data_IF_491548991568
#
_entry.id   IF_491548991568
#
_cell.length_a   1.000
_cell.length_b   1.000
_cell.length_c   1.000
_cell.angle_alpha   90.00
_cell.angle_beta   90.00
_cell.angle_gamma   90.00
#
_symmetry.space_group_name_H-M   'P 1'
#
loop_
_entity.id
_entity.type
_entity.pdbx_description
1 polymer ?
#
# COMPACT_ATOMS: atom_id res chain seq x y z
N UNK A 1 9.23 -7.27 6.07
CA UNK A 1 8.41 -8.03 4.91
C UNK A 1 7.93 -6.63 3.74
N UNK A 2 8.29 -6.80 2.33
CA UNK A 2 7.81 -5.88 1.37
C UNK A 2 6.71 -6.28 0.56
N UNK A 3 5.45 -5.30 0.34
CA UNK A 3 4.53 -5.89 -0.19
C UNK A 3 4.60 -5.23 -1.76
N UNK A 4 4.19 -5.61 -2.61
CA UNK A 4 4.01 -5.20 -4.16
C UNK A 4 2.20 -5.12 -4.27
N UNK A 5 2.11 -3.24 -4.19
CA UNK A 5 0.29 -3.44 -4.66
C UNK A 5 0.27 -2.59 -5.75
N UNK A 6 -0.54 -3.01 -6.23
CA UNK A 6 -0.84 -2.62 -7.83
C UNK A 6 -2.64 -1.72 -7.51
N UNK A 7 -1.89 -0.67 -7.61
CA UNK A 7 -2.85 0.66 -7.52
C UNK A 7 -3.98 0.83 -8.51
N UNK A 8 -5.36 1.11 -8.08
CA UNK A 8 -6.60 1.36 -8.51
C UNK A 8 -6.68 2.55 -8.55
N UNK A 9 -5.87 3.11 -7.75
CA UNK A 9 -6.44 4.79 -8.11
C UNK A 9 -5.11 5.41 -7.07
N UNK A 10 -4.90 7.09 -6.87
CA UNK A 10 -4.11 7.74 -6.19
C UNK A 10 -3.70 7.27 -5.09
N UNK A 11 -2.54 6.94 -4.60
CA UNK A 11 -2.22 7.25 -3.07
C UNK A 11 -1.04 8.05 -2.91
N UNK A 12 -0.67 8.54 -1.59
CA UNK A 12 0.74 9.38 -0.85
C UNK A 12 0.98 9.06 0.07
N UNK A 13 2.22 9.30 0.06
CA UNK A 13 3.23 8.96 1.46
C UNK A 13 2.40 9.89 2.46
N UNK A 14 1.97 9.39 3.29
CA UNK A 14 1.48 10.09 3.98
C UNK A 14 0.00 9.48 4.66
N UNK A 15 -0.46 8.85 4.13
CA UNK A 15 -1.99 8.15 3.70
C UNK A 15 -1.81 7.37 4.41
N UNK A 16 -2.79 7.03 5.18
CA UNK A 16 -3.41 5.75 5.57
C UNK A 16 -4.68 4.91 4.84
N UNK A 17 -3.62 3.56 4.81
CA UNK A 17 -3.94 2.24 4.00
C UNK A 17 -5.05 1.33 5.15
N UNK A 18 -5.97 1.01 5.20
CA UNK A 18 -6.66 -0.20 5.87
C UNK A 18 -6.53 -1.30 4.84
N UNK A 19 -5.42 -3.05 5.54
CA UNK A 19 -5.41 -3.66 4.18
C UNK A 19 -6.06 -4.88 4.79
N UNK A 20 -7.40 -5.27 4.20
CA UNK A 20 -8.18 -6.22 4.73
C UNK A 20 -8.09 -7.40 3.40
N UNK A 21 -7.66 -8.54 4.46
CA UNK A 21 -7.31 -9.72 3.58
C UNK A 21 -8.34 -10.75 3.93
N UNK A 22 -8.33 -12.06 4.06
CA UNK A 22 -8.81 -13.09 4.51
C UNK A 22 -7.95 -13.65 6.59
N UNK A 23 -6.69 -13.33 6.40
CA UNK A 23 -6.68 -13.17 7.48
C UNK A 23 -5.43 -12.04 7.78
N UNK A 24 -5.55 -10.95 7.46
CA UNK A 24 -4.90 -9.66 7.50
C UNK A 24 -6.13 -8.50 7.39
N UNK A 25 -6.01 -7.84 8.71
CA UNK A 25 -7.09 -7.11 9.09
C UNK A 25 -6.54 -5.43 9.91
N UNK A 26 -5.70 -4.78 9.23
CA UNK A 26 -5.02 -3.87 10.09
C UNK A 26 -4.77 -2.54 9.34
N UNK A 27 -4.53 -1.74 9.86
CA UNK A 27 -4.79 -0.28 9.46
C UNK A 27 -2.80 0.10 9.39
N UNK A 28 -2.04 0.99 8.67
CA UNK A 28 -0.77 1.20 8.26
C UNK A 28 -0.90 2.59 7.71
N UNK A 29 0.34 3.33 8.33
CA UNK A 29 0.37 4.72 7.75
C UNK A 29 1.43 4.32 6.49
N UNK A 30 1.58 5.27 5.43
CA UNK A 30 2.56 4.97 4.10
C UNK A 30 3.54 5.75 4.96
N UNK A 31 4.74 5.15 5.06
CA UNK A 31 6.06 5.43 5.09
C UNK A 31 6.98 6.20 4.26
N UNK A 32 6.44 5.14 3.13
CA UNK A 32 7.64 4.92 2.03
C UNK A 32 6.97 4.20 0.90
N UNK A 33 7.13 4.88 -0.41
CA UNK A 33 6.69 3.94 -1.38
C UNK A 33 7.69 3.91 -2.87
N UNK A 34 7.99 2.89 -3.34
CA UNK A 34 8.64 2.52 -4.30
C UNK A 34 8.47 2.01 -5.89
N UNK A 35 8.52 2.86 -6.93
CA UNK A 35 8.08 2.52 -7.57
C UNK A 35 9.32 2.06 -8.97
N UNK A 36 9.44 0.74 -9.62
CA UNK A 36 10.43 0.72 -10.67
C UNK A 36 12.26 0.54 -9.27
N UNK A 37 12.46 0.76 -8.21
CA UNK A 37 13.21 0.64 -7.30
C UNK A 37 13.30 2.82 -7.15
N UNK A 38 12.88 3.75 -7.52
CA UNK A 38 12.89 5.04 -7.69
C UNK A 38 11.71 5.15 -6.20
N UNK A 39 11.98 6.06 -5.05
CA UNK A 39 11.27 6.53 -4.03
C UNK A 39 11.01 8.09 -4.74
N UNK A 40 9.41 7.63 -4.47
CA UNK A 40 8.04 8.20 -5.02
C UNK A 40 7.34 8.78 -3.84
N UNK A 41 6.87 9.99 -4.30
CA UNK A 41 5.70 10.71 -3.05
C UNK A 41 4.09 10.15 -3.08
N UNK A 42 4.13 10.29 -4.62
CA UNK A 42 2.55 9.65 -5.11
C UNK A 42 2.61 8.96 -5.94
N UNK A 43 2.01 7.59 -6.11
CA UNK A 43 1.80 7.03 -7.18
C UNK A 43 0.03 6.68 -7.19
N UNK A 44 -0.25 6.73 -8.65
CA UNK A 44 -1.49 7.16 -9.96
C UNK A 44 -1.60 5.47 -9.73
N UNK A 45 -2.98 5.27 -10.53
CA UNK A 45 -3.66 3.99 -10.24
C UNK A 45 -3.20 3.38 -11.94
N UNK A 46 -2.67 2.11 -11.53
CA UNK A 46 -2.09 1.20 -12.94
C UNK A 46 -0.78 1.26 -12.67
N UNK A 47 -0.44 1.83 -11.44
CA UNK A 47 1.21 1.87 -11.01
C UNK A 47 1.33 0.71 -10.05
N UNK A 48 2.50 -0.13 -10.15
CA UNK A 48 2.86 -1.00 -8.87
C UNK A 48 3.66 -0.34 -8.16
N UNK A 49 3.21 -0.16 -7.12
CA UNK A 49 3.95 0.13 -5.39
C UNK A 49 4.69 -0.66 -4.95
N UNK A 50 6.28 -0.47 -4.40
CA UNK A 50 6.60 -1.38 -3.50
C UNK A 50 6.25 -0.80 -1.64
N UNK A 51 5.68 -1.32 -1.40
CA UNK A 51 6.17 -0.95 0.53
C UNK A 51 6.28 -1.64 1.64
N UNK A 52 6.85 -1.30 2.74
CA UNK A 52 7.01 -1.96 4.05
C UNK A 52 5.63 -2.05 4.31
N UNK A 53 5.22 -3.50 4.49
CA UNK A 53 4.22 -3.75 5.37
C UNK A 53 4.61 -4.15 7.01
N UNK A 54 3.64 -3.88 7.62
CA UNK A 54 3.93 -4.26 9.08
C UNK A 54 3.46 -5.88 9.48
N UNK A 55 2.53 -6.52 8.86
CA UNK A 55 1.92 -7.54 9.49
C UNK A 55 2.19 -7.98 7.72
N UNK A 56 1.89 -9.68 7.77
CA UNK A 56 1.87 -10.65 6.58
C UNK A 56 0.60 -10.51 5.81
N UNK A 57 1.23 -10.14 4.73
CA UNK A 57 0.04 -10.04 3.59
C UNK A 57 -0.21 -11.09 2.21
N UNK A 58 -1.06 -11.42 2.07
CA UNK A 58 -1.24 -12.20 0.69
C UNK A 58 -1.51 -11.51 -0.52
N UNK A 59 -1.19 -12.44 -1.59
CA UNK A 59 -2.13 -12.32 -3.14
C UNK A 59 -3.96 -12.18 -2.93
N UNK A 60 -3.98 -11.23 -3.31
CA UNK A 60 -5.61 -11.04 -3.30
C UNK A 60 -5.97 -10.36 -1.81
N UNK A 61 -5.08 -9.39 -0.83
CA UNK A 61 -5.67 -8.93 0.00
C UNK A 61 -6.11 -7.55 -0.83
N UNK A 62 -7.11 -7.00 -0.28
CA UNK A 62 -7.77 -5.47 -0.92
C UNK A 62 -7.39 -5.20 0.42
N UNK A 63 -6.37 -3.52 -0.17
CA UNK A 63 -6.41 -2.56 0.38
C UNK A 63 -7.01 -1.43 0.23
N UNK A 64 -7.36 -0.80 1.14
CA UNK A 64 -7.95 0.71 1.25
C UNK A 64 -7.34 1.76 1.76
N UNK A 65 -7.67 2.88 0.86
CA UNK A 65 -7.19 4.20 1.66
C UNK A 65 -8.54 4.88 3.00
N UNK A 66 -8.14 4.63 3.76
CA UNK A 66 -8.79 5.65 4.64
C UNK A 66 -8.22 6.48 5.40
N UNK A 67 -9.56 7.54 5.05
CA UNK A 67 -9.41 9.44 5.40
C UNK A 67 -10.15 9.19 6.47
N UNK A 68 -9.59 10.07 7.48
CA UNK A 68 -10.16 9.96 9.33
C UNK A 68 -10.72 11.03 8.89
#
# INVERSE_FOLDING_TARGET
MVAVIELTDTLKVGDTIHVKGATSDFTQKIDSMQIEHEQVQEAGAGQSIGMKVSEPVRQHDAVFVVEE
#
